data_IF_869071428194
#
_entry.id   IF_869071428194
#
_cell.length_a   1.000
_cell.length_b   1.000
_cell.length_c   1.000
_cell.angle_alpha   90.00
_cell.angle_beta   90.00
_cell.angle_gamma   90.00
#
_symmetry.space_group_name_H-M   'P 1'
#
loop_
_entity.id
_entity.type
_entity.pdbx_description
1 polymer ?
#
# COMPACT_ATOMS: atom_id res chain seq x y z
N UNK A 1 3.24 -12.18 -20.33
CA UNK A 1 2.56 -10.92 -19.76
C UNK A 1 3.00 -10.36 -18.86
N UNK A 2 3.51 -8.70 -18.91
CA UNK A 2 3.87 -8.10 -18.02
C UNK A 2 2.77 -7.71 -16.87
N UNK A 3 2.95 -7.90 -15.45
CA UNK A 3 2.00 -6.82 -14.76
C UNK A 3 2.96 -6.13 -14.02
N UNK A 4 3.03 -4.30 -13.67
CA UNK A 4 3.86 -3.81 -13.46
C UNK A 4 2.82 -2.68 -12.43
N UNK A 5 3.08 -2.06 -11.53
CA UNK A 5 2.59 -1.18 -10.35
C UNK A 5 3.29 -0.06 -9.75
N UNK A 6 3.22 0.73 -9.85
CA UNK A 6 3.96 1.72 -9.08
C UNK A 6 2.75 2.77 -8.71
N UNK A 7 3.50 2.74 -6.94
CA UNK A 7 2.30 3.32 -6.31
C UNK A 7 3.18 4.79 -5.19
N UNK A 8 2.65 5.64 -5.56
CA UNK A 8 3.25 7.03 -4.47
C UNK A 8 1.85 7.20 -3.27
N UNK A 9 2.51 7.12 -1.87
CA UNK A 9 1.01 7.38 -0.96
C UNK A 9 2.14 7.47 0.10
N UNK A 10 1.00 7.77 0.90
CA UNK A 10 1.31 7.86 2.51
C UNK A 10 0.87 6.47 3.58
N UNK A 11 1.32 6.23 4.27
CA UNK A 11 1.28 4.95 5.36
C UNK A 11 0.43 5.54 6.22
N UNK A 12 -0.63 4.63 6.50
CA UNK A 12 -1.62 4.80 7.13
C UNK A 12 -1.72 4.66 8.64
N UNK A 13 -0.33 3.41 8.83
CA UNK A 13 -0.24 3.13 9.97
C UNK A 13 1.63 2.89 9.99
N UNK A 14 2.19 2.23 11.21
CA UNK A 14 3.59 1.41 11.07
C UNK A 14 3.29 -0.01 10.49
N UNK A 15 4.37 -0.12 9.86
CA UNK A 15 3.98 -1.80 9.16
C UNK A 15 3.97 -2.75 10.15
N UNK A 16 3.30 -3.89 10.10
CA UNK A 16 2.83 -4.77 10.77
C UNK A 16 3.95 -6.20 10.27
N UNK A 17 5.05 -6.67 11.35
CA UNK A 17 5.49 -7.60 10.72
C UNK A 17 5.01 -8.76 11.49
N UNK A 18 4.92 -9.70 10.33
CA UNK A 18 4.39 -11.14 10.92
C UNK A 18 5.59 -12.55 10.14
N UNK A 19 5.47 -13.26 10.96
CA UNK A 19 5.89 -14.66 10.62
C UNK A 19 5.13 -15.62 10.35
N UNK A 20 4.59 -16.43 8.99
CA UNK A 20 3.94 -17.24 9.12
C UNK A 20 4.31 -18.99 9.91
N UNK A 21 3.28 -19.66 9.73
CA UNK A 21 3.54 -21.16 10.57
C UNK A 21 4.76 -21.89 10.06
N UNK A 22 5.11 -21.28 8.69
CA UNK A 22 6.04 -21.87 7.76
C UNK A 22 7.50 -21.61 8.24
N UNK A 23 7.50 -20.79 8.72
CA UNK A 23 9.09 -19.73 9.26
C UNK A 23 8.99 -18.63 8.29
N UNK A 24 8.26 -18.34 7.36
CA UNK A 24 8.59 -16.63 5.88
C UNK A 24 7.66 -15.73 7.14
N UNK A 25 9.05 -14.76 7.02
CA UNK A 25 8.07 -13.52 7.03
C UNK A 25 7.90 -12.29 6.21
N UNK A 26 6.91 -11.71 6.84
CA UNK A 26 6.60 -10.03 5.74
C UNK A 26 5.95 -9.84 6.90
N UNK A 27 6.55 -7.96 5.86
CA UNK A 27 5.19 -6.66 6.08
C UNK A 27 4.51 -6.74 5.25
N UNK A 28 3.22 -5.97 6.23
CA UNK A 28 2.08 -5.71 5.81
C UNK A 28 2.45 -4.16 5.80
N UNK A 29 1.62 -3.22 5.02
CA UNK A 29 2.01 -2.23 4.78
C UNK A 29 0.41 -1.34 3.70
N UNK A 30 -0.35 -0.66 4.75
CA UNK A 30 -1.31 -0.14 4.45
C UNK A 30 -1.13 1.75 3.84
N UNK A 31 -1.04 1.62 2.62
CA UNK A 31 -0.51 3.08 1.62
C UNK A 31 -2.02 3.48 1.28
N UNK A 32 -1.89 4.50 1.86
CA UNK A 32 -2.91 5.34 0.97
C UNK A 32 -2.84 6.74 -0.08
N UNK A 33 -3.29 6.38 -1.55
CA UNK A 33 -3.28 7.18 -2.62
C UNK A 33 -4.38 8.11 -2.33
N UNK A 34 -3.56 9.18 -3.41
CA UNK A 34 -5.02 10.37 -2.96
C UNK A 34 -5.19 10.75 -4.67
N UNK A 35 -6.28 10.33 -5.39
CA UNK A 35 -6.75 11.09 -6.68
C UNK A 35 -7.61 12.47 -6.66
N UNK A 36 -7.23 13.09 -7.26
CA UNK A 36 -7.94 14.12 -7.30
C UNK A 36 -8.59 14.52 -9.20
N UNK A 37 -9.95 14.40 -9.02
CA UNK A 37 -10.63 14.26 -10.28
C UNK A 37 -11.60 15.14 -10.16
N UNK A 38 -12.18 15.67 -11.29
CA UNK A 38 -13.53 16.38 -11.64
C UNK A 38 -14.83 15.92 -11.62
N UNK A 39 -15.44 15.90 -10.59
CA UNK A 39 -17.26 15.78 -10.74
C UNK A 39 -17.60 15.93 -11.37
N UNK A 40 -19.32 15.75 -11.69
CA UNK A 40 -20.14 15.87 -12.51
C UNK A 40 -20.21 17.32 -12.64
N UNK A 41 -20.40 17.97 -11.22
CA UNK A 41 -20.86 19.04 -10.66
C UNK A 41 -20.16 20.26 -11.02
N UNK A 42 -18.58 19.67 -11.18
CA UNK A 42 -17.84 20.78 -12.11
C UNK A 42 -16.75 21.15 -10.53
N UNK A 43 -16.86 20.54 -10.04
CA UNK A 43 -16.01 20.66 -8.67
C UNK A 43 -14.75 19.62 -8.66
N UNK A 44 -13.69 19.86 -8.24
CA UNK A 44 -12.98 18.72 -7.79
C UNK A 44 -13.12 18.29 -6.49
N UNK A 45 -12.95 16.48 -6.86
CA UNK A 45 -13.00 16.16 -5.70
C UNK A 45 -11.90 15.20 -5.38
N UNK A 46 -11.48 14.99 -4.23
CA UNK A 46 -10.40 14.27 -3.42
C UNK A 46 -11.14 12.72 -3.19
N UNK A 47 -10.06 11.43 -3.78
CA UNK A 47 -10.86 9.93 -3.42
C UNK A 47 -9.30 10.03 -3.01
N UNK A 48 -9.53 9.32 -1.61
CA UNK A 48 -8.18 8.42 -1.05
C UNK A 48 -8.62 6.95 -1.33
N UNK A 49 -7.61 5.98 -1.64
CA UNK A 49 -7.74 4.92 -2.35
C UNK A 49 -6.98 4.65 -1.48
N UNK A 50 -7.28 2.96 -0.75
CA UNK A 50 -6.08 2.11 0.40
C UNK A 50 -5.72 0.77 -0.19
N UNK A 51 -4.26 0.58 -0.14
CA UNK A 51 -3.97 -0.14 -0.75
C UNK A 51 -3.07 -1.34 0.33
N UNK A 52 -3.05 -2.28 0.51
CA UNK A 52 -2.59 -2.99 1.24
C UNK A 52 -1.17 -3.78 0.56
N UNK A 53 -0.26 -3.77 1.06
CA UNK A 53 0.70 -3.91 0.35
C UNK A 53 1.23 -5.37 0.80
N UNK A 54 1.96 -6.69 0.56
CA UNK A 54 2.87 -7.10 1.26
C UNK A 54 4.41 -7.74 1.23
N UNK A 55 5.15 -7.53 1.61
CA UNK A 55 6.28 -7.64 1.40
C UNK A 55 7.20 -9.02 1.81
N UNK A 56 7.34 -9.66 0.85
CA UNK A 56 7.88 -11.32 1.77
C UNK A 56 9.56 -11.28 1.20
N UNK A 57 10.22 -9.90 1.81
CA UNK A 57 11.37 -10.05 1.96
C UNK A 57 12.02 -9.94 3.26
N UNK A 58 12.76 -11.08 3.83
CA UNK A 58 13.42 -11.18 5.02
C UNK A 58 13.94 -9.98 5.38
N UNK A 59 14.85 -8.99 4.94
CA UNK A 59 15.73 -8.05 4.56
C UNK A 59 15.06 -6.59 5.98
N UNK A 60 13.40 -7.06 4.80
CA UNK A 60 12.70 -5.51 5.49
C UNK A 60 11.77 -5.83 6.32
N UNK A 61 11.61 -6.86 7.00
CA UNK A 61 10.78 -7.77 7.92
C UNK A 61 11.68 -7.35 9.57
N UNK A 62 13.13 -6.48 9.04
CA UNK A 62 14.49 -6.72 10.36
C UNK A 62 14.16 -5.03 10.57
N UNK A 63 14.51 -4.52 9.05
CA UNK A 63 14.82 -2.79 9.66
C UNK A 63 14.26 -2.16 10.54
#
# INVERSE_FOLDING_TARGET
MINSVMLIGRLGADPDVRETTKGDSYASLSLATNERYKAKDGEYKEKTQWHKVMVFNPQVAQS
#
